data_IF_794619227566
#
_entry.id   IF_794619227566
#
_cell.length_a   1.000
_cell.length_b   1.000
_cell.length_c   1.000
_cell.angle_alpha   90.00
_cell.angle_beta   90.00
_cell.angle_gamma   90.00
#
_symmetry.space_group_name_H-M   'P 1'
#
loop_
_entity.id
_entity.type
_entity.pdbx_description
1 polymer ?
#
# COMPACT_ATOMS: atom_id res chain seq x y z
N UNK A 1 4.60 25.47 13.06
CA UNK A 1 5.30 24.84 12.06
C UNK A 1 6.26 23.90 11.98
N UNK A 2 5.99 22.64 12.01
CA UNK A 2 6.65 21.25 12.18
C UNK A 2 8.08 21.63 11.04
N UNK A 3 9.09 21.61 11.63
CA UNK A 3 10.38 21.69 10.49
C UNK A 3 10.51 20.38 9.95
N UNK A 4 11.10 20.91 8.19
CA UNK A 4 11.46 20.05 7.79
C UNK A 4 12.70 18.93 8.72
N UNK A 5 12.34 17.40 8.65
CA UNK A 5 13.46 16.75 9.30
C UNK A 5 14.77 16.86 8.31
N UNK A 6 15.87 16.80 8.98
CA UNK A 6 17.43 16.61 8.06
C UNK A 6 17.38 15.19 7.38
N UNK A 7 17.75 15.50 6.36
CA UNK A 7 18.01 14.31 5.09
C UNK A 7 18.60 13.34 5.77
N UNK A 8 18.48 12.14 5.29
CA UNK A 8 19.24 11.17 5.64
C UNK A 8 20.82 10.91 5.66
N UNK A 9 21.25 11.02 7.00
CA UNK A 9 22.95 11.30 6.86
C UNK A 9 23.30 9.63 6.21
N UNK A 10 23.91 9.65 5.11
CA UNK A 10 24.83 8.96 4.32
C UNK A 10 23.54 7.52 4.57
N UNK A 11 24.56 6.36 4.29
CA UNK A 11 23.88 5.07 4.17
C UNK A 11 23.61 4.07 5.25
N UNK A 12 22.25 3.41 5.06
CA UNK A 12 21.34 2.55 6.20
C UNK A 12 21.38 1.21 5.42
N UNK A 13 21.97 0.65 6.28
CA UNK A 13 21.13 -0.90 5.81
C UNK A 13 19.79 -1.05 6.73
N UNK A 14 19.06 -1.67 6.13
CA UNK A 14 17.64 -1.75 6.42
C UNK A 14 17.43 -3.03 5.79
N UNK A 15 16.42 -3.58 6.75
CA UNK A 15 15.55 -5.07 6.05
C UNK A 15 14.50 -5.09 5.20
N UNK A 16 13.52 -3.77 5.19
CA UNK A 16 12.66 -3.28 4.23
C UNK A 16 12.72 -2.19 4.51
N UNK A 17 13.03 -1.43 2.93
CA UNK A 17 13.16 0.33 2.35
C UNK A 17 11.63 0.26 2.05
N UNK A 18 10.99 1.35 2.23
CA UNK A 18 9.27 2.13 1.44
C UNK A 18 9.63 3.07 1.01
N UNK A 19 9.39 3.48 -0.15
CA UNK A 19 9.96 4.69 -0.65
C UNK A 19 8.35 5.66 -0.57
N UNK A 20 8.33 6.61 -0.04
CA UNK A 20 6.75 7.05 0.05
C UNK A 20 6.65 7.62 1.51
N UNK A 21 6.07 8.72 1.88
CA UNK A 21 5.72 8.18 3.13
C UNK A 21 4.08 9.01 3.48
N UNK A 22 3.37 8.57 2.27
CA UNK A 22 1.80 8.72 2.36
C UNK A 22 0.79 7.47 3.20
N UNK A 23 0.30 7.62 3.30
CA UNK A 23 -0.96 6.80 3.78
C UNK A 23 -0.57 5.35 3.54
N UNK A 24 -0.73 4.48 2.28
CA UNK A 24 0.28 3.35 1.80
C UNK A 24 1.38 3.03 2.62
N UNK A 25 2.37 4.11 2.60
CA UNK A 25 3.52 3.60 2.99
C UNK A 25 3.90 3.09 4.37
N UNK A 26 3.09 4.22 5.08
CA UNK A 26 2.97 4.22 6.47
C UNK A 26 2.34 3.14 7.20
N UNK A 27 1.34 2.89 6.83
CA UNK A 27 0.42 1.67 6.60
C UNK A 27 1.44 0.22 6.90
N UNK A 28 2.00 -0.04 5.31
CA UNK A 28 2.72 -0.56 5.44
C UNK A 28 3.72 -1.00 6.30
N UNK A 29 4.75 0.16 6.54
CA UNK A 29 5.48 0.12 7.60
C UNK A 29 5.08 -0.46 9.04
N UNK A 30 3.67 0.28 9.37
CA UNK A 30 2.87 -0.04 10.94
C UNK A 30 2.49 -1.74 10.63
N UNK A 31 2.20 -2.27 9.95
CA UNK A 31 1.57 -3.80 9.72
C UNK A 31 3.37 -4.92 9.51
N UNK A 32 4.15 -4.16 8.96
CA UNK A 32 5.50 -5.21 8.83
C UNK A 32 5.88 -4.57 10.38
N UNK A 33 6.15 -3.85 11.27
CA UNK A 33 6.54 -3.42 12.51
C UNK A 33 5.22 -4.13 13.31
N UNK A 34 4.14 -4.11 13.32
CA UNK A 34 2.94 -5.26 13.85
C UNK A 34 3.67 -6.77 13.87
N UNK A 35 3.56 -7.20 12.64
CA UNK A 35 3.77 -8.47 12.49
C UNK A 35 5.13 -8.60 13.11
N UNK A 36 6.36 -8.36 13.07
CA UNK A 36 7.08 -8.23 13.54
C UNK A 36 7.70 -7.25 13.57
N UNK A 37 8.42 -6.85 14.69
CA UNK A 37 9.09 -6.04 15.48
C UNK A 37 10.56 -5.36 15.44
N UNK A 38 11.48 -7.17 15.13
CA UNK A 38 12.62 -7.10 14.73
C UNK A 38 12.91 -6.01 13.79
N UNK A 39 12.14 -6.31 12.29
CA UNK A 39 12.83 -5.31 11.15
C UNK A 39 12.91 -4.07 11.42
N UNK A 40 14.22 -3.73 10.79
CA UNK A 40 14.73 -2.40 10.07
C UNK A 40 13.85 -1.69 9.18
N UNK A 41 13.11 -1.21 10.01
CA UNK A 41 12.29 -0.73 8.08
C UNK A 41 12.63 0.51 8.59
N UNK A 42 13.04 0.85 6.82
CA UNK A 42 13.51 2.55 6.58
C UNK A 42 12.46 3.11 5.41
N UNK A 43 11.44 4.22 6.05
CA UNK A 43 10.59 4.91 5.26
C UNK A 43 11.29 6.19 4.54
N UNK A 44 11.05 6.59 3.34
CA UNK A 44 12.10 7.23 2.44
C UNK A 44 11.19 8.13 2.04
N UNK A 45 10.87 9.62 2.28
CA UNK A 45 10.51 10.71 1.52
C UNK A 45 11.65 11.82 1.34
N UNK A 46 10.80 12.29 0.00
CA UNK A 46 11.79 13.61 -0.74
C UNK A 46 11.41 14.82 -0.09
N UNK A 47 10.00 14.70 0.80
CA UNK A 47 9.74 16.47 0.74
C UNK A 47 9.46 15.93 2.59
N UNK A 48 8.34 15.54 2.76
CA UNK A 48 7.86 15.30 4.52
C UNK A 48 6.69 14.68 3.90
N UNK A 49 6.44 14.08 5.17
CA UNK A 49 5.06 12.87 5.80
C UNK A 49 4.05 13.35 5.02
N UNK A 50 3.87 12.74 4.29
CA UNK A 50 2.30 12.95 3.66
C UNK A 50 2.25 14.06 2.49
N UNK A 51 3.28 14.80 2.19
CA UNK A 51 3.20 15.42 1.00
C UNK A 51 2.47 15.41 0.39
N UNK A 52 2.77 14.47 -0.48
CA UNK A 52 1.33 14.06 -1.65
C UNK A 52 -0.03 14.30 -1.75
N UNK A 53 -1.06 13.50 -2.34
CA UNK A 53 -2.21 13.31 -1.82
C UNK A 53 -2.63 12.48 -0.86
N UNK A 54 -1.82 12.21 -0.04
CA UNK A 54 -1.71 11.46 1.37
C UNK A 54 -2.44 12.62 2.15
N UNK A 55 -1.43 13.29 2.24
CA UNK A 55 -2.03 15.26 2.81
C UNK A 55 -2.86 15.67 2.34
N UNK A 56 -3.41 15.97 1.10
CA UNK A 56 -3.78 16.98 0.56
C UNK A 56 -5.60 16.60 0.62
N UNK A 57 -5.73 14.88 0.70
CA UNK A 57 -7.18 14.52 0.99
C UNK A 57 -8.32 14.86 1.72
N UNK A 58 -8.22 16.07 2.76
CA UNK A 58 -9.32 16.29 3.38
C UNK A 58 -9.72 15.13 4.39
N UNK A 59 -8.75 14.15 4.77
CA UNK A 59 -9.61 12.94 5.47
C UNK A 59 -11.00 12.43 4.78
N UNK A 60 -11.18 12.84 3.55
CA UNK A 60 -12.61 11.85 2.73
C UNK A 60 -12.21 10.53 2.63
N UNK A 61 -12.82 9.76 3.27
CA UNK A 61 -12.81 8.19 3.01
C UNK A 61 -14.56 7.92 2.57
N UNK A 62 -14.60 7.20 1.99
CA UNK A 62 -15.81 6.61 1.17
C UNK A 62 -15.56 4.85 0.79
N UNK A 63 -16.61 4.24 1.08
CA UNK A 63 -16.86 3.02 0.56
C UNK A 63 -17.67 3.06 -0.68
N UNK A 64 -17.68 4.10 -1.62
CA UNK A 64 -18.32 4.02 -2.86
C UNK A 64 -17.54 3.78 -3.76
N UNK A 65 -17.51 2.79 -4.82
CA UNK A 65 -16.85 2.66 -5.95
C UNK A 65 -17.38 3.18 -6.61
N UNK A 66 -16.47 3.51 -8.02
CA UNK A 66 -16.44 4.56 -8.85
C UNK A 66 -16.59 3.67 -9.96
N UNK A 67 -17.76 2.87 -10.07
CA UNK A 67 -18.21 2.11 -10.78
C UNK A 67 -19.63 1.95 -10.77
N UNK A 68 -20.81 2.02 -11.48
CA UNK A 68 -21.99 1.60 -11.39
C UNK A 68 -22.25 0.22 -10.54
N UNK A 69 -23.42 0.30 -9.85
CA UNK A 69 -23.93 -0.46 -8.97
C UNK A 69 -24.11 -1.93 -9.57
N UNK A 70 -23.99 -1.89 -10.36
CA UNK A 70 -24.72 -3.20 -11.32
C UNK A 70 -23.33 -4.08 -11.57
N UNK A 71 -22.06 -3.51 -11.60
CA UNK A 71 -20.84 -3.93 -12.12
C UNK A 71 -20.25 -4.10 -10.16
N UNK A 72 -21.03 -3.57 -9.29
CA UNK A 72 -19.75 -4.14 -8.04
C UNK A 72 -20.87 -5.87 -7.48
N UNK A 73 -20.08 -6.89 -8.10
CA UNK A 73 -20.33 -8.16 -7.39
C UNK A 73 -20.19 -7.91 -5.82
N UNK A 74 -21.67 -7.48 -4.92
CA UNK A 74 -21.81 -7.43 -3.55
C UNK A 74 -21.45 -8.49 -3.13
N UNK A 75 -19.83 -9.04 -2.64
CA UNK A 75 -19.65 -9.05 -1.38
C UNK A 75 -20.37 -8.88 -0.36
N UNK A 76 -21.46 -9.19 0.39
CA UNK A 76 -21.99 -9.09 1.41
C UNK A 76 -20.50 -9.36 2.40
N UNK A 77 -20.16 -8.22 3.08
CA UNK A 77 -19.71 -8.14 4.18
C UNK A 77 -20.40 -8.36 5.38
N UNK A 78 -20.46 -9.88 6.20
CA UNK A 78 -20.94 -10.40 7.10
C UNK A 78 -20.04 -9.93 7.66
N UNK A 79 -20.07 -9.25 9.03
CA UNK A 79 -19.07 -9.20 10.24
C UNK A 79 -17.48 -9.18 10.33
N UNK A 80 -17.27 -8.09 10.54
CA UNK A 80 -15.50 -7.95 10.93
C UNK A 80 -15.35 -7.89 12.34
N UNK A 81 -15.72 -9.87 12.28
CA UNK A 81 -14.60 -10.07 13.65
C UNK A 81 -13.12 -11.04 13.43
N UNK A 82 -12.42 -11.11 13.99
CA UNK A 82 -11.16 -11.14 14.32
C UNK A 82 -10.19 -12.68 13.63
N UNK A 83 -11.21 -12.80 12.47
CA UNK A 83 -10.15 -13.91 11.59
C UNK A 83 -10.82 -13.86 10.21
N UNK A 84 -9.67 -13.39 9.34
CA UNK A 84 -9.57 -13.46 7.84
C UNK A 84 -10.25 -14.24 7.19
N UNK A 85 -11.55 -14.41 7.03
CA UNK A 85 -12.29 -15.55 6.28
C UNK A 85 -12.17 -15.28 4.68
N UNK A 86 -11.81 -15.82 3.93
CA UNK A 86 -11.62 -15.93 2.54
C UNK A 86 -12.60 -16.00 1.69
N UNK A 87 -13.28 -15.33 1.46
CA UNK A 87 -14.80 -15.67 -0.03
C UNK A 87 -14.23 -15.57 -0.88
N UNK A 88 -14.93 -16.65 -1.82
CA UNK A 88 -13.96 -17.43 -3.31
C UNK A 88 -15.18 -16.50 -4.27
N UNK A 89 -14.42 -15.62 -5.24
CA UNK A 89 -15.81 -15.01 -6.20
C UNK A 89 -15.84 -16.46 -7.32
N UNK A 90 -16.91 -16.66 -7.21
CA UNK A 90 -17.53 -18.09 -8.46
C UNK A 90 -17.49 -16.68 -9.77
N UNK A 91 -16.99 -17.55 -10.71
CA UNK A 91 -15.56 -17.12 -11.83
C UNK A 91 -16.70 -16.15 -12.72
N UNK A 92 -16.32 -15.54 -13.16
CA UNK A 92 -16.16 -14.67 -14.38
C UNK A 92 -15.33 -14.83 -15.66
N UNK A 93 -15.62 -15.49 -15.86
CA UNK A 93 -14.62 -15.80 -17.75
C UNK A 93 -13.60 -15.18 -17.91
N UNK A 94 -12.11 -15.06 -18.00
CA UNK A 94 -11.00 -14.35 -18.30
C UNK A 94 -11.07 -14.03 -19.57
N UNK A 95 -11.15 -13.15 -20.20
CA UNK A 95 -11.04 -12.54 -21.64
C UNK A 95 -9.72 -12.07 -21.68
N UNK A 96 -8.64 -12.83 -22.33
CA UNK A 96 -6.99 -12.62 -22.51
C UNK A 96 -6.80 -11.46 -23.29
N UNK A 97 -6.69 -10.45 -22.99
CA UNK A 97 -5.96 -9.41 -23.29
C UNK A 97 -4.51 -9.24 -23.82
N UNK A 98 -3.86 -10.25 -24.62
CA UNK A 98 -2.27 -10.45 -25.02
C UNK A 98 -1.60 -8.95 -25.42
N UNK A 99 -1.09 -8.12 -24.05
CA UNK A 99 -0.03 -7.30 -24.72
C UNK A 99 1.08 -7.59 -23.91
N UNK A 100 2.29 -8.27 -23.82
CA UNK A 100 3.68 -8.61 -23.60
C UNK A 100 4.43 -7.40 -23.56
N UNK A 101 5.19 -6.84 -22.14
CA UNK A 101 6.01 -6.27 -22.02
C UNK A 101 6.85 -6.71 -20.22
N UNK A 102 7.64 -7.61 -20.76
CA UNK A 102 8.90 -7.99 -19.59
C UNK A 102 9.59 -6.94 -19.41
N UNK A 103 9.85 -6.39 -18.57
CA UNK A 103 11.18 -5.89 -17.44
C UNK A 103 11.65 -7.30 -17.20
N UNK A 104 12.98 -7.43 -17.59
CA UNK A 104 13.96 -8.40 -16.83
C UNK A 104 15.00 -8.12 -16.15
N UNK A 105 14.55 -8.07 -15.00
CA UNK A 105 15.57 -8.10 -13.86
C UNK A 105 16.61 -9.01 -13.80
N UNK A 106 17.60 -8.29 -13.61
CA UNK A 106 19.01 -9.46 -13.28
C UNK A 106 19.30 -9.38 -12.06
N UNK A 107 19.14 -10.49 -11.39
CA UNK A 107 19.91 -11.02 -9.78
C UNK A 107 21.40 -10.29 -9.92
N UNK A 108 21.37 -9.27 -9.59
CA UNK A 108 23.02 -9.21 -9.11
C UNK A 108 23.28 -10.49 -7.92
N UNK A 109 24.99 -10.87 -7.75
CA UNK A 109 25.76 -11.46 -6.93
C UNK A 109 24.95 -11.58 -5.40
#
# INVERSE_FOLDING_TARGET
MVGRRPALPGDRDADVVIIGAGYSGLWTAYYLLTADPSLRVVVLEKEFVGFGASGLNSGWASAIFPVLLDRILICRVSDMDSDMTLTTLAGAPARRRSRSKAVKVNPAR
#
